data_IF_757586682067
#
_entry.id   IF_757586682067
#
_cell.length_a   1.000
_cell.length_b   1.000
_cell.length_c   1.000
_cell.angle_alpha   90.00
_cell.angle_beta   90.00
_cell.angle_gamma   90.00
#
_symmetry.space_group_name_H-M   'P 1'
#
loop_
_entity.id
_entity.type
_entity.pdbx_description
1 polymer ?
#
# COMPACT_ATOMS: atom_id res chain seq x y z
N UNK A 1 -0.86 -25.34 0.89
CA UNK A 1 -0.46 -24.14 0.39
C UNK A 1 0.49 -23.45 1.14
N UNK A 2 1.23 -23.09 0.66
CA UNK A 2 2.75 -21.53 0.91
C UNK A 2 2.01 -20.72 0.21
N UNK A 3 1.32 -19.69 1.55
CA UNK A 3 1.22 -18.35 1.17
C UNK A 3 2.04 -17.60 1.09
N UNK A 4 3.25 -17.59 1.88
CA UNK A 4 3.84 -16.65 1.78
C UNK A 4 4.71 -16.87 0.17
N UNK A 5 5.27 -18.20 0.51
CA UNK A 5 5.91 -18.27 -0.77
C UNK A 5 5.16 -18.03 -2.36
N UNK A 6 3.60 -17.77 -2.66
CA UNK A 6 2.93 -17.16 -3.05
C UNK A 6 2.88 -15.88 -3.24
N UNK A 7 2.44 -14.99 -2.44
CA UNK A 7 2.98 -13.77 -2.13
C UNK A 7 4.33 -12.78 -2.60
N UNK A 8 5.67 -13.93 -2.14
CA UNK A 8 6.72 -13.14 -2.74
C UNK A 8 6.69 -13.60 -4.22
N UNK A 9 6.30 -14.70 -4.97
CA UNK A 9 6.29 -15.08 -6.21
C UNK A 9 5.28 -13.70 -6.70
N UNK A 10 4.57 -13.77 -6.35
CA UNK A 10 3.28 -12.60 -6.91
C UNK A 10 4.08 -11.01 -6.98
N UNK A 11 4.75 -10.75 -6.03
CA UNK A 11 5.54 -9.29 -5.86
C UNK A 11 6.50 -9.83 -7.16
N UNK A 12 7.57 -10.79 -6.75
CA UNK A 12 8.36 -11.01 -7.91
C UNK A 12 8.24 -10.96 -9.55
N UNK A 13 7.15 -12.05 -10.23
CA UNK A 13 6.74 -12.15 -11.75
C UNK A 13 5.97 -10.82 -11.72
N UNK A 14 4.91 -10.32 -11.34
CA UNK A 14 4.17 -9.40 -11.82
C UNK A 14 4.24 -7.65 -11.11
N UNK A 15 5.34 -7.84 -9.75
CA UNK A 15 6.05 -6.45 -9.90
C UNK A 15 6.85 -5.83 -10.32
N UNK A 16 7.36 -6.80 -11.33
CA UNK A 16 8.85 -6.38 -12.45
C UNK A 16 7.80 -4.71 -13.09
N UNK A 17 6.46 -5.49 -13.69
CA UNK A 17 5.83 -4.14 -14.07
C UNK A 17 6.05 -2.79 -13.46
N UNK A 18 5.88 -1.73 -14.41
CA UNK A 18 6.13 -0.11 -13.79
C UNK A 18 4.57 -0.09 -13.42
N UNK A 19 4.99 0.76 -12.04
CA UNK A 19 4.07 1.15 -11.69
C UNK A 19 3.02 2.52 -12.10
N UNK A 20 1.80 2.45 -12.30
CA UNK A 20 1.32 3.53 -12.98
C UNK A 20 1.87 3.57 -14.20
N UNK A 21 1.65 5.20 -13.68
CA UNK A 21 3.17 6.22 -14.32
C UNK A 21 4.39 6.72 -13.76
N UNK A 22 4.56 6.43 -12.90
CA UNK A 22 5.74 6.53 -11.70
C UNK A 22 6.96 5.67 -12.77
N UNK A 23 8.12 6.61 -12.17
CA UNK A 23 9.31 6.10 -13.03
C UNK A 23 10.40 4.43 -11.62
N UNK A 24 9.34 3.88 -11.09
CA UNK A 24 9.62 2.58 -10.70
C UNK A 24 8.75 1.46 -10.86
N UNK A 25 9.66 0.52 -11.00
CA UNK A 25 8.63 -1.06 -10.76
C UNK A 25 7.44 -0.95 -9.35
N UNK A 26 6.65 -1.63 -9.68
CA UNK A 26 5.88 -2.02 -8.46
C UNK A 26 6.34 -2.34 -7.03
N UNK A 27 7.32 -3.90 -7.68
CA UNK A 27 8.49 -3.86 -6.97
C UNK A 27 9.17 -3.45 -5.79
N UNK A 28 9.96 -2.20 -6.74
CA UNK A 28 10.71 -1.27 -6.10
C UNK A 28 9.96 -0.30 -5.40
N UNK A 29 8.70 -0.17 -5.84
CA UNK A 29 8.02 0.74 -4.89
C UNK A 29 7.36 0.16 -3.50
N UNK A 30 7.49 -0.65 -3.43
CA UNK A 30 6.82 -1.52 -2.55
C UNK A 30 7.79 -1.90 -1.28
N UNK A 31 9.35 -2.24 -1.89
CA UNK A 31 10.61 -2.51 -1.53
C UNK A 31 11.03 -1.28 -0.46
N UNK A 32 10.85 -0.33 -1.46
CA UNK A 32 11.31 1.53 -0.75
C UNK A 32 10.09 1.60 0.58
N UNK A 33 8.87 1.37 0.35
CA UNK A 33 7.84 1.85 1.35
C UNK A 33 8.11 0.95 2.34
N UNK A 34 8.31 -0.44 2.50
CA UNK A 34 8.83 -1.64 3.63
C UNK A 34 10.26 -0.78 4.37
N UNK A 35 11.29 -0.59 3.75
CA UNK A 35 12.57 0.48 3.67
C UNK A 35 12.40 1.39 4.45
N UNK A 36 11.40 2.54 4.47
CA UNK A 36 11.01 3.39 4.93
C UNK A 36 10.55 3.05 6.44
N UNK A 37 9.53 2.38 6.64
CA UNK A 37 8.46 1.49 7.73
C UNK A 37 10.02 1.30 8.68
N UNK A 38 10.43 0.23 8.04
CA UNK A 38 11.80 -0.43 8.96
C UNK A 38 12.69 0.78 9.78
N UNK A 39 13.56 1.98 8.97
CA UNK A 39 14.03 2.98 9.36
C UNK A 39 13.27 3.10 10.33
N UNK A 40 12.47 3.68 10.44
CA UNK A 40 11.19 4.40 11.30
C UNK A 40 11.15 3.52 12.44
N UNK A 41 10.92 2.13 12.54
CA UNK A 41 11.30 1.22 13.97
C UNK A 41 9.69 0.32 13.82
N UNK A 42 8.99 0.57 12.84
CA UNK A 42 7.70 -0.05 12.47
C UNK A 42 7.35 -1.48 12.75
N UNK A 43 6.31 -1.55 13.64
CA UNK A 43 6.17 -3.12 14.08
C UNK A 43 6.09 -3.69 12.69
N UNK A 44 6.26 -5.24 12.53
CA UNK A 44 6.52 -6.23 12.01
C UNK A 44 5.39 -5.94 10.96
N UNK A 45 4.45 -5.87 11.68
CA UNK A 45 2.78 -5.62 10.79
C UNK A 45 3.20 -4.72 10.07
N UNK A 46 2.99 -3.82 10.28
CA UNK A 46 3.24 -2.11 9.61
C UNK A 46 4.54 -2.19 8.41
N UNK A 47 5.51 -2.64 8.78
CA UNK A 47 6.85 -3.11 7.77
C UNK A 47 5.86 -4.63 6.45
N UNK A 48 5.34 -5.21 7.11
CA UNK A 48 4.69 -6.05 6.36
C UNK A 48 3.56 -5.40 5.72
N UNK A 49 2.80 -4.98 5.91
CA UNK A 49 1.85 -3.58 5.67
C UNK A 49 2.39 -2.90 4.26
N UNK A 50 3.53 -2.25 4.81
CA UNK A 50 3.79 -1.16 3.77
C UNK A 50 4.80 -1.99 2.49
N UNK A 51 5.04 -3.36 2.63
CA UNK A 51 5.64 -4.17 1.41
C UNK A 51 4.08 -4.28 0.67
N UNK A 52 3.16 -5.02 1.29
CA UNK A 52 2.02 -5.32 0.78
C UNK A 52 0.66 -4.07 0.38
N UNK A 53 0.87 -2.62 0.60
CA UNK A 53 -0.11 -2.49 0.18
C UNK A 53 -1.13 -2.18 -1.06
N UNK A 54 -0.22 -2.11 -1.91
CA UNK A 54 -0.39 -2.09 -3.31
C UNK A 54 -0.75 -3.32 -4.43
N UNK A 55 -0.41 -5.15 -3.36
CA UNK A 55 -0.90 -6.26 -3.61
C UNK A 55 -2.36 -6.11 -4.75
N UNK A 56 -3.24 -5.47 -4.57
CA UNK A 56 -4.49 -5.40 -4.73
C UNK A 56 -4.18 -5.45 -6.60
N UNK A 57 -3.03 -4.47 -6.74
CA UNK A 57 -2.59 -4.19 -8.21
C UNK A 57 -2.87 -5.65 -9.42
N UNK A 58 -1.99 -6.54 -8.30
CA UNK A 58 -1.39 -7.89 -8.93
C UNK A 58 -2.51 -8.66 -8.69
N UNK A 59 -3.16 -8.86 -7.37
CA UNK A 59 -4.15 -10.24 -7.97
C UNK A 59 -5.47 -10.17 -8.30
N UNK A 60 -5.84 -8.61 -8.53
CA UNK A 60 -7.31 -8.27 -9.44
C UNK A 60 -6.90 -8.80 -10.78
N UNK A 61 -7.69 -9.57 -11.39
CA UNK A 61 -7.68 -10.53 -12.81
C UNK A 61 -8.33 -9.11 -13.56
N UNK A 62 -8.94 -8.19 -13.36
CA UNK A 62 -9.02 -7.27 -14.20
C UNK A 62 -8.52 -6.04 -14.75
N UNK A 63 -7.14 -6.46 -13.88
CA UNK A 63 -6.17 -5.98 -14.82
C UNK A 63 -5.25 -6.73 -15.91
N UNK A 64 -5.52 -7.59 -16.16
CA UNK A 64 -5.52 -8.63 -17.29
C UNK A 64 -6.60 -8.39 -18.96
N UNK A 65 -7.67 -7.63 -18.20
CA UNK A 65 -8.64 -7.79 -19.34
C UNK A 65 -8.41 -6.46 -19.99
N UNK A 66 -7.44 -5.05 -19.82
CA UNK A 66 -7.63 -4.11 -20.67
C UNK A 66 -8.70 -2.91 -19.90
N UNK A 67 -7.83 -2.21 -20.48
CA UNK A 67 -7.29 -0.69 -19.32
C UNK A 67 -8.78 0.01 -19.45
N UNK A 68 -9.67 -0.08 -18.58
CA UNK A 68 -10.88 1.38 -18.36
C UNK A 68 -9.69 2.07 -18.08
N UNK A 69 -9.33 3.35 -18.55
CA UNK A 69 -8.43 4.31 -18.18
C UNK A 69 -9.71 5.26 -17.81
N UNK A 70 -9.09 5.81 -16.23
CA UNK A 70 -9.93 6.59 -15.82
C UNK A 70 -10.99 6.11 -14.80
N UNK A 71 -10.95 5.05 -14.12
CA UNK A 71 -11.73 4.79 -13.21
C UNK A 71 -11.06 4.51 -11.44
N UNK A 72 -11.63 4.57 -10.26
CA UNK A 72 -10.91 3.86 -9.29
C UNK A 72 -11.01 2.07 -8.99
N UNK A 73 -10.34 1.60 -9.24
CA UNK A 73 -10.56 0.54 -8.72
C UNK A 73 -10.40 -0.50 -7.57
N UNK A 74 -10.03 1.05 -6.73
CA UNK A 74 -10.52 0.23 -5.02
C UNK A 74 -8.99 -0.44 -4.58
N UNK A 75 -8.19 -1.03 -5.36
CA UNK A 75 -6.86 -1.69 -5.22
C UNK A 75 -6.46 -1.67 -3.61
N UNK A 76 -6.90 -0.95 -2.80
CA UNK A 76 -6.65 -1.08 -1.16
C UNK A 76 -7.64 -2.15 -0.49
N UNK A 77 -9.18 -2.11 -1.17
CA UNK A 77 -9.88 -2.70 -0.26
C UNK A 77 -9.48 -4.33 -1.03
N UNK A 78 -9.03 -4.50 -2.44
CA UNK A 78 -9.25 -5.89 -2.95
C UNK A 78 -7.69 -6.48 -2.26
N UNK A 79 -6.88 -5.65 -2.12
CA UNK A 79 -5.39 -5.87 -1.23
C UNK A 79 -5.84 -6.53 0.08
N UNK A 80 -6.50 -5.86 0.78
CA UNK A 80 -6.68 -6.05 2.39
C UNK A 80 -8.02 -7.44 2.33
N UNK A 81 -8.92 -7.48 1.23
CA UNK A 81 -9.72 -8.49 1.13
C UNK A 81 -8.88 -9.82 1.02
N UNK A 82 -8.03 -9.83 -0.04
CA UNK A 82 -7.49 -10.50 -0.42
C UNK A 82 -6.18 -11.43 0.93
N UNK A 83 -5.95 -10.67 1.58
CA UNK A 83 -4.84 -10.23 2.72
C UNK A 83 -5.51 -10.81 4.56
N UNK A 84 -6.42 -10.27 4.18
CA UNK A 84 -7.22 -11.05 5.50
C UNK A 84 -7.76 -12.08 6.04
N UNK A 85 -7.35 -12.91 4.90
CA UNK A 85 -7.83 -14.15 5.17
C UNK A 85 -6.26 -15.11 5.96
N UNK A 86 -5.57 -14.59 5.89
CA UNK A 86 -3.82 -14.77 6.39
C UNK A 86 -3.10 -14.01 7.18
N UNK A 87 -3.45 -12.73 7.15
CA UNK A 87 -2.90 -11.52 8.30
C UNK A 87 -3.67 -10.94 9.61
N UNK A 88 -3.62 -10.64 10.20
CA UNK A 88 -3.83 -10.01 10.99
C UNK A 88 -4.63 -8.44 10.96
N UNK A 89 -5.44 -7.76 11.67
CA UNK A 89 -6.14 -6.59 10.86
C UNK A 89 -4.92 -5.41 11.09
N UNK A 90 -4.21 -5.32 12.17
CA UNK A 90 -2.75 -5.00 12.24
C UNK A 90 -1.97 -5.04 10.72
N UNK A 91 -1.75 -5.35 9.71
CA UNK A 91 -1.91 -5.53 8.48
C UNK A 91 -2.58 -5.02 7.34
N UNK A 92 -3.76 -6.01 7.37
CA UNK A 92 -4.91 -5.33 6.47
C UNK A 92 -5.53 -4.70 6.49
N UNK A 93 -5.84 -3.66 7.94
CA UNK A 93 -6.32 -2.35 8.21
C UNK A 93 -5.79 -1.17 7.78
N UNK A 94 -4.24 -0.64 7.75
CA UNK A 94 -3.59 0.08 6.82
C UNK A 94 -2.97 -0.60 5.31
N UNK A 95 -3.63 -1.10 4.93
CA UNK A 95 -3.49 -1.21 3.91
C UNK A 95 -5.29 -1.04 2.90
N UNK A 96 -6.05 -1.51 3.36
CA UNK A 96 -7.06 -0.83 3.55
C UNK A 96 -7.36 0.65 3.45
N UNK A 97 -6.45 1.20 4.47
CA UNK A 97 -6.92 2.75 4.57
C UNK A 97 -6.14 3.46 4.17
N UNK A 98 -5.27 3.12 3.17
CA UNK A 98 -3.78 4.05 2.82
C UNK A 98 -4.27 4.53 1.81
N UNK A 99 -5.60 4.41 0.69
CA UNK A 99 -6.33 5.48 -0.04
C UNK A 99 -6.79 6.59 0.91
N UNK A 100 -8.00 6.05 1.39
CA UNK A 100 -8.85 6.89 2.60
C UNK A 100 -7.03 8.18 3.47
N UNK A 101 -6.36 7.68 4.17
CA UNK A 101 -5.16 8.19 4.48
C UNK A 101 -4.34 9.32 3.29
N UNK A 102 -4.50 9.33 2.00
CA UNK A 102 -3.59 10.08 0.91
C UNK A 102 -4.76 11.26 1.24
N UNK A 103 -6.40 11.03 0.80
CA UNK A 103 -7.46 11.91 1.43
C UNK A 103 -7.27 13.10 2.28
N UNK A 104 -6.93 12.35 3.85
CA UNK A 104 -6.81 13.22 4.87
C UNK A 104 -5.72 14.00 4.89
N UNK A 105 -4.82 13.32 4.37
CA UNK A 105 -3.24 13.97 4.62
C UNK A 105 -3.51 15.11 3.86
N UNK A 106 -4.18 15.53 2.50
CA UNK A 106 -4.64 16.14 1.79
C UNK A 106 -5.28 17.60 2.34
N UNK A 107 -6.14 17.11 3.42
CA UNK A 107 -7.38 17.78 4.39
C UNK A 107 -6.61 18.59 5.22
N UNK A 108 -5.51 17.35 6.05
CA UNK A 108 -5.05 18.59 7.51
C UNK A 108 -3.96 18.48 7.02
N UNK A 109 -3.11 18.51 6.02
CA UNK A 109 -1.43 18.79 6.16
C UNK A 109 -1.62 20.09 5.10
N UNK A 110 -1.34 21.44 5.19
CA UNK A 110 -0.78 22.34 4.56
C UNK A 110 0.39 21.99 3.50
N UNK A 111 0.17 21.83 2.00
CA UNK A 111 1.35 21.58 0.85
C UNK A 111 1.47 19.95 1.19
N UNK A 112 0.72 19.34 1.48
CA UNK A 112 0.41 17.71 1.35
C UNK A 112 -0.17 17.25 -0.03
N UNK A 113 -1.35 18.16 -0.60
CA UNK A 113 -1.24 18.08 -1.88
C UNK A 113 -0.12 18.39 -3.19
N UNK A 114 0.55 19.38 -3.05
CA UNK A 114 1.67 19.81 -3.82
C UNK A 114 3.12 18.61 -3.30
N UNK A 115 2.90 17.99 -2.89
CA UNK A 115 4.20 16.98 -2.50
C UNK A 115 3.67 15.39 -2.97
N UNK A 116 2.69 15.44 -3.76
CA UNK A 116 2.15 14.56 -4.70
C UNK A 116 2.46 14.14 -5.96
N UNK A 117 2.81 13.07 -6.31
CA UNK A 117 3.33 12.90 -7.63
C UNK A 117 2.53 12.85 -8.65
N UNK A 118 2.50 13.27 -10.21
CA UNK A 118 1.41 13.48 -10.99
C UNK A 118 1.08 12.26 -10.75
N UNK A 119 0.76 10.79 -10.92
CA UNK A 119 0.07 9.81 -10.73
C UNK A 119 -0.94 10.06 -9.34
N UNK A 120 -0.71 10.13 -8.01
CA UNK A 120 -0.94 10.52 -6.82
C UNK A 120 -2.15 11.53 -6.76
N UNK A 121 -1.79 12.73 -7.75
CA UNK A 121 -2.78 13.87 -7.88
C UNK A 121 -4.27 13.08 -8.95
N UNK A 122 -3.55 12.52 -10.06
CA UNK A 122 -4.87 12.15 -10.60
C UNK A 122 -5.67 10.86 -9.89
N UNK A 123 -4.89 10.21 -9.63
CA UNK A 123 -5.64 9.15 -8.55
C UNK A 123 -6.78 9.57 -7.45
N UNK A 124 -6.25 10.62 -6.87
CA UNK A 124 -6.99 11.47 -5.74
C UNK A 124 -8.27 11.94 -6.22
N UNK A 125 -8.01 12.89 -7.94
CA UNK A 125 -9.73 13.24 -7.77
C UNK A 125 -10.59 12.26 -8.53
N UNK A 126 -10.16 10.81 -8.87
CA UNK A 126 -11.14 9.63 -9.08
C UNK A 126 -11.23 8.87 -7.80
N UNK A 127 -10.80 9.21 -6.81
CA UNK A 127 -10.77 8.81 -5.18
C UNK A 127 -12.01 9.92 -4.35
N UNK A 128 -12.41 11.05 -5.06
CA UNK A 128 -13.34 11.47 -3.81
C UNK A 128 -12.64 13.13 -3.95
N UNK A 129 -11.44 13.21 -3.76
CA UNK A 129 -10.63 14.04 -3.55
C UNK A 129 -10.07 14.07 -2.02
N UNK A 130 -9.66 15.44 -1.65
CA UNK A 130 -9.14 15.76 -0.45
C UNK A 130 -10.78 15.60 0.67
N UNK A 131 -10.37 15.07 1.83
CA UNK A 131 -11.43 14.98 2.75
C UNK A 131 -12.53 16.48 3.07
N UNK A 132 -13.11 16.75 3.69
CA UNK A 132 -14.18 17.34 4.43
C UNK A 132 -13.62 17.30 6.02
N UNK A 133 -14.06 18.42 6.66
CA UNK A 133 -13.86 18.45 8.30
C UNK A 133 -14.39 16.94 8.78
N UNK A 134 -15.37 17.09 8.30
CA UNK A 134 -16.39 15.31 8.91
C UNK A 134 -15.69 13.85 8.70
N UNK A 135 -15.07 14.12 7.49
CA UNK A 135 -14.98 12.74 6.84
C UNK A 135 -13.34 12.64 7.41
N UNK A 136 -12.62 13.64 7.74
CA UNK A 136 -11.59 13.72 8.22
C UNK A 136 -11.41 13.16 9.72
N UNK A 137 -12.53 13.36 10.58
CA UNK A 137 -12.68 13.38 12.40
C UNK A 137 -13.13 11.96 12.06
N UNK A 138 -13.91 11.06 10.72
CA UNK A 138 -14.72 10.26 11.22
C UNK A 138 -13.49 9.01 10.90
N UNK A 139 -12.45 9.24 9.74
CA UNK A 139 -11.41 8.58 9.37
C UNK A 139 -10.38 8.28 10.03
N UNK A 140 -9.68 9.45 11.18
CA UNK A 140 -8.74 9.65 11.55
C UNK A 140 -8.96 8.53 13.37
N UNK A 141 -10.30 8.79 13.65
CA UNK A 141 -11.21 7.65 14.91
C UNK A 141 -11.08 6.72 14.25
N UNK A 142 -11.07 5.83 13.21
CA UNK A 142 -10.89 4.42 13.04
C UNK A 142 -9.58 3.82 13.62
N UNK A 143 -9.85 2.68 14.23
CA UNK A 143 -8.53 1.55 14.15
C UNK A 143 -7.49 1.49 13.05
N UNK A 144 -6.30 1.37 13.45
CA UNK A 144 -5.48 1.58 12.59
C UNK A 144 -5.02 2.80 11.48
N UNK A 145 -6.02 3.89 11.91
CA UNK A 145 -6.27 4.76 10.51
C UNK A 145 -4.30 5.68 11.03
N UNK A 146 -3.94 5.87 12.30
CA UNK A 146 -2.81 6.60 12.24
C UNK A 146 -2.01 5.20 12.01
N UNK A 147 -1.71 4.60 12.20
CA UNK A 147 -1.00 3.60 11.12
C UNK A 147 -1.03 3.54 9.43
N UNK A 148 -2.48 3.60 9.11
CA UNK A 148 -1.89 4.18 7.29
C UNK A 148 -2.19 5.82 7.09
N UNK A 149 -1.86 6.23 8.29
CA UNK A 149 -1.61 7.58 7.51
C UNK A 149 -0.12 7.61 7.78
N UNK A 150 0.97 7.13 8.44
CA UNK A 150 2.58 6.50 8.51
C UNK A 150 2.68 5.83 7.12
N UNK A 151 1.95 4.59 7.16
CA UNK A 151 2.02 4.16 5.72
C UNK A 151 2.19 4.80 3.99
N UNK A 152 1.68 5.63 4.32
CA UNK A 152 0.50 6.38 3.42
C UNK A 152 1.86 7.62 2.85
N UNK A 153 2.48 8.09 4.02
CA UNK A 153 3.62 8.85 3.70
C UNK A 153 5.19 8.34 3.47
N UNK A 154 5.31 6.95 3.48
CA UNK A 154 6.37 6.48 2.90
C UNK A 154 5.83 5.40 1.55
N UNK A 155 4.68 4.93 1.11
CA UNK A 155 4.08 5.30 -0.32
C UNK A 155 4.61 6.56 -0.86
N UNK A 156 4.25 7.97 -0.49
CA UNK A 156 3.98 8.39 -1.34
C UNK A 156 5.84 9.05 -1.93
N UNK A 157 6.57 8.54 -0.59
CA UNK A 157 8.25 9.05 -0.80
C UNK A 157 8.71 8.00 -1.28
N UNK A 158 7.94 6.52 -1.57
CA UNK A 158 8.96 5.42 -2.06
C UNK A 158 8.87 5.28 -3.37
N UNK A 159 9.51 6.42 -4.32
CA UNK A 159 9.24 6.47 -5.87
C UNK A 159 10.74 7.11 -6.30
N UNK A 160 11.48 6.89 -5.75
CA UNK A 160 12.99 7.02 -5.82
C UNK A 160 13.86 6.01 -7.10
N UNK A 161 14.52 7.03 -8.00
CA UNK A 161 14.86 5.95 -8.77
C UNK A 161 16.20 5.40 -8.89
N UNK A 162 16.07 4.21 -8.57
CA UNK A 162 17.30 3.41 -8.16
C UNK A 162 18.22 3.29 -7.17
N UNK A 163 17.45 3.66 -6.16
CA UNK A 163 17.22 3.50 -4.76
C UNK A 163 17.53 2.11 -4.19
N UNK A 164 18.35 1.85 -3.69
CA UNK A 164 19.36 0.93 -3.51
C UNK A 164 17.96 0.10 -1.78
N UNK A 165 17.67 -0.85 -2.18
CA UNK A 165 16.95 -1.13 -0.41
C UNK A 165 17.14 -2.80 -0.56
N UNK A 166 16.94 -3.01 1.08
CA UNK A 166 16.93 -4.88 1.55
C UNK A 166 16.27 -5.77 0.37
N UNK A 167 16.66 -6.87 -0.23
CA UNK A 167 15.82 -7.52 -0.76
C UNK A 167 14.86 -7.73 -0.77
N UNK A 168 13.78 -8.41 -1.67
CA UNK A 168 12.38 -8.95 -0.78
C UNK A 168 12.58 -9.95 -0.04
N UNK A 169 13.50 -10.85 -0.04
CA UNK A 169 13.81 -12.16 1.20
C UNK A 169 13.83 -11.29 2.14
N UNK A 170 14.24 -10.20 2.50
CA UNK A 170 14.49 -9.82 4.14
C UNK A 170 13.06 -9.32 4.36
N UNK A 171 12.64 -8.23 3.44
CA UNK A 171 11.28 -7.81 3.63
C UNK A 171 10.05 -9.09 4.28
N UNK A 172 10.20 -10.77 2.79
CA UNK A 172 9.14 -11.63 3.70
C UNK A 172 9.67 -12.27 4.61
N UNK A 173 10.53 -12.23 5.63
CA UNK A 173 10.93 -12.26 6.84
C UNK A 173 9.56 -11.78 7.84
N UNK A 174 9.71 -10.62 7.88
CA UNK A 174 8.21 -9.64 8.70
C UNK A 174 7.29 -10.19 8.07
N UNK A 175 6.61 -10.52 6.96
CA UNK A 175 5.33 -10.83 6.59
C UNK A 175 5.26 -12.34 7.03
N UNK A 176 6.25 -13.20 6.79
CA UNK A 176 6.36 -14.58 7.19
C UNK A 176 6.13 -14.36 9.23
N UNK A 177 6.46 -13.78 9.69
CA UNK A 177 6.22 -13.80 11.03
C UNK A 177 4.92 -13.15 11.93
N UNK A 178 4.75 -11.92 10.49
CA UNK A 178 3.04 -11.63 11.21
C UNK A 178 1.82 -12.69 10.36
N UNK A 179 2.58 -13.56 9.92
CA UNK A 179 1.62 -14.91 8.97
C UNK A 179 0.28 -15.16 10.27
N UNK A 180 -1.09 -15.41 10.23
CA UNK A 180 -1.68 -15.89 11.17
C UNK A 180 -2.19 -17.19 10.13
N UNK A 181 -1.85 -18.72 10.50
CA UNK A 181 -2.49 -19.54 9.68
C UNK A 181 -3.47 -19.98 10.03
N UNK A 182 -4.86 -20.18 9.20
CA UNK A 182 -5.60 -20.34 9.36
C UNK A 182 -5.93 -21.42 10.53
N UNK A 183 -7.00 -20.84 11.33
CA UNK A 183 -7.69 -22.25 12.66
C UNK A 183 -7.71 -23.36 11.54
N UNK A 184 -7.59 -24.38 11.36
CA UNK A 184 -7.69 -25.84 10.24
C UNK A 184 -9.01 -26.13 11.05
#
# INVERSE_FOLDING_TARGET
>A
MDVIGAIAETLRLKGEQQYGNENVSQLAHALQSAALAESEEASSSLIAASLLHDIGHLVDKRFEIGQQKDVDRHHEDIGAAYLSRFFPAGVTEPIRLHVPAKRYLCYVEQGYFQSLSPASVRSLGLQGGAFSASEAADFIGQPQAAEAVRLRRWDDLAKVQGLETPPLEHFMSYVAQVHTPADV
#
